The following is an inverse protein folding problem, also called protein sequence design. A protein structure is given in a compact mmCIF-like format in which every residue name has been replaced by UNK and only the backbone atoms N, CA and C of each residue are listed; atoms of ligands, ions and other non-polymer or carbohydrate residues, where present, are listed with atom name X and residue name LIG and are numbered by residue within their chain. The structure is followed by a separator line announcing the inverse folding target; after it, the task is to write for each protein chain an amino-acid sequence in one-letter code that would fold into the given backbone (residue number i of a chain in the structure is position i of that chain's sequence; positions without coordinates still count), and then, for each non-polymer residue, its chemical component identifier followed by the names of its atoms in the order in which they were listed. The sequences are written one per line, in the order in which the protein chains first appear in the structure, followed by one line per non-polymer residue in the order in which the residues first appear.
data_IF_680734527583
#
_entry.id   IF_680734527583
#
_cell.length_a   1.000
_cell.length_b   1.000
_cell.length_c   1.000
_cell.angle_alpha   90.00
_cell.angle_beta   90.00
_cell.angle_gamma   90.00
#
_symmetry.space_group_name_H-M   'P 1'
#
loop_
_entity.id
_entity.type
_entity.pdbx_description
1 polymer ?
#
# COMPACT_ATOMS: atom_id res chain seq x y z
N UNK A 1 42.01 -9.93 23.90
CA UNK A 1 41.34 -10.41 25.20
C UNK A 1 39.95 -11.00 25.27
N UNK A 2 39.65 -12.27 24.64
CA UNK A 2 38.04 -12.71 24.41
C UNK A 2 37.25 -12.18 25.77
N UNK A 3 36.07 -11.78 25.74
CA UNK A 3 34.49 -11.87 26.89
C UNK A 3 33.38 -12.45 25.74
N UNK A 4 33.49 -13.92 25.64
CA UNK A 4 32.47 -14.52 25.86
C UNK A 4 31.37 -14.45 26.19
N UNK A 5 30.25 -13.79 25.55
CA UNK A 5 28.74 -13.94 26.96
C UNK A 5 27.64 -14.84 25.72
N UNK A 6 27.73 -16.14 26.57
CA UNK A 6 26.40 -16.91 26.06
C UNK A 6 25.29 -16.26 26.66
N UNK A 7 24.23 -16.18 26.49
CA UNK A 7 23.11 -16.40 27.75
C UNK A 7 21.59 -16.35 26.65
N UNK A 8 21.37 -17.23 26.89
CA UNK A 8 19.97 -17.80 27.32
C UNK A 8 18.76 -17.54 26.25
N UNK A 9 18.16 -19.00 25.39
CA UNK A 9 16.99 -18.94 24.68
C UNK A 9 16.00 -19.22 25.63
N UNK A 10 14.95 -18.44 25.44
CA UNK A 10 13.44 -18.58 26.27
C UNK A 10 12.59 -19.12 25.37
N UNK A 11 12.33 -20.49 24.85
CA UNK A 11 11.05 -20.69 24.22
C UNK A 11 9.82 -20.67 25.16
N UNK A 12 8.57 -19.65 24.94
CA UNK A 12 7.56 -20.13 25.54
C UNK A 12 6.53 -19.77 24.09
N UNK A 13 6.15 -21.45 24.28
CA UNK A 13 5.07 -22.24 23.81
C UNK A 13 3.76 -21.66 24.30
N UNK A 14 3.05 -20.77 23.34
CA UNK A 14 1.12 -20.54 23.74
C UNK A 14 0.80 -21.66 22.62
N UNK A 15 0.00 -22.33 23.60
CA UNK A 15 -1.01 -23.33 22.94
C UNK A 15 -2.36 -22.44 23.31
N UNK A 16 -2.90 -22.04 21.54
CA UNK A 16 -4.38 -21.51 21.54
C UNK A 16 -5.00 -22.41 20.93
N UNK A 17 -6.25 -22.86 21.90
CA UNK A 17 -7.50 -24.01 21.64
C UNK A 17 -8.56 -23.25 20.88
N UNK A 18 -8.70 -24.31 19.65
CA UNK A 18 -9.65 -24.18 18.52
C UNK A 18 -11.09 -24.26 19.14
N UNK A 19 -11.84 -23.73 19.35
CA UNK A 19 -13.34 -23.99 19.26
C UNK A 19 -14.25 -23.58 18.21
N UNK A 20 -14.79 -24.82 17.58
CA UNK A 20 -15.35 -25.01 16.71
C UNK A 20 -17.28 -24.86 16.74
N UNK A 21 -17.70 -24.36 16.12
CA UNK A 21 -19.30 -24.33 16.09
C UNK A 21 -19.78 -24.38 14.78
N UNK A 22 -19.90 -25.51 14.65
CA UNK A 22 -20.58 -26.04 13.50
C UNK A 22 -22.89 -25.96 14.10
N UNK A 23 -23.16 -25.48 13.20
CA UNK A 23 -25.02 -25.09 13.26
C UNK A 23 -25.36 -25.56 11.81
N UNK A 24 -25.72 -26.70 11.29
CA UNK A 24 -26.80 -27.17 10.21
C UNK A 24 -27.85 -27.09 10.56
N UNK A 25 -29.06 -26.53 9.67
CA UNK A 25 -30.26 -26.33 9.55
C UNK A 25 -30.76 -26.39 8.48
N UNK A 26 -30.90 -27.12 7.84
CA UNK A 26 -32.06 -26.57 6.38
C UNK A 26 -33.27 -28.17 6.72
N UNK A 27 -34.30 -28.21 6.32
CA UNK A 27 -35.24 -27.39 5.26
C UNK A 27 -36.47 -27.65 5.33
N UNK A 28 -37.22 -26.41 4.82
CA UNK A 28 -38.82 -27.31 4.31
C UNK A 28 -39.15 -26.13 3.42
N UNK A 29 -39.60 -26.73 1.90
CA UNK A 29 -40.80 -25.99 0.91
C UNK A 29 -41.97 -25.92 1.62
N UNK A 30 -42.38 -24.60 0.84
CA UNK A 30 -44.12 -24.77 0.88
C UNK A 30 -44.23 -23.67 -0.48
N UNK A 31 -44.90 -24.21 -1.56
CA UNK A 31 -45.70 -23.45 -2.48
C UNK A 31 -46.68 -22.35 -2.17
N UNK A 32 -47.13 -21.49 -2.94
CA UNK A 32 -48.29 -21.08 -3.59
C UNK A 32 -48.56 -19.71 -3.30
N UNK A 33 -48.28 -19.07 -4.62
CA UNK A 33 -49.59 -18.03 -5.17
C UNK A 33 -49.72 -16.89 -5.19
N UNK A 34 -49.69 -16.00 -6.30
CA UNK A 34 -50.66 -15.01 -6.43
C UNK A 34 -50.58 -13.82 -6.09
N UNK A 35 -50.14 -12.92 -6.88
CA UNK A 35 -51.04 -11.30 -6.63
C UNK A 35 -50.14 -9.63 -6.68
N UNK A 36 -49.73 -9.51 -7.51
CA UNK A 36 -49.34 -7.88 -7.72
C UNK A 36 -50.48 -6.77 -7.25
N UNK A 37 -49.91 -5.95 -6.59
CA UNK A 37 -50.10 -4.97 -7.59
C UNK A 37 -48.46 -3.77 -6.76
N UNK A 38 -48.31 -3.19 -7.88
CA UNK A 38 -47.14 -1.93 -7.79
C UNK A 38 -47.41 -1.04 -6.35
N UNK A 39 -46.59 -1.09 -6.05
CA UNK A 39 -45.64 0.57 -5.22
C UNK A 39 -44.82 0.21 -5.11
N UNK A 40 -44.17 1.61 -5.83
CA UNK A 40 -42.45 2.40 -6.02
C UNK A 40 -42.68 2.68 -4.71
N UNK A 41 -41.84 1.76 -4.59
CA UNK A 41 -40.65 2.21 -3.27
C UNK A 41 -39.10 2.51 -3.53
N UNK A 42 -38.71 3.84 -4.02
CA UNK A 42 -37.43 3.96 -4.29
C UNK A 42 -36.65 3.39 -2.84
N UNK A 43 -36.10 2.40 -2.84
CA UNK A 43 -35.06 1.81 -1.97
C UNK A 43 -33.79 2.82 -2.78
N UNK A 44 -33.34 3.58 -1.86
CA UNK A 44 -32.21 4.53 -2.25
C UNK A 44 -30.96 2.94 -1.70
N UNK A 45 -30.70 2.11 -2.41
CA UNK A 45 -29.52 1.30 -1.95
C UNK A 45 -28.47 2.60 -1.72
N UNK A 46 -27.89 2.55 -0.48
CA UNK A 46 -26.40 3.09 -0.40
C UNK A 46 -25.31 1.63 -0.66
N UNK A 47 -25.71 1.46 -2.12
CA UNK A 47 -24.61 0.58 -2.49
C UNK A 47 -23.43 1.33 -2.76
N UNK A 48 -22.40 1.14 -2.05
CA UNK A 48 -21.03 1.63 -2.29
C UNK A 48 -20.62 1.42 -3.21
N UNK A 49 -20.57 1.52 -4.39
CA UNK A 49 -19.79 1.16 -5.20
C UNK A 49 -18.60 1.39 -5.36
N UNK A 50 -18.22 0.32 -4.78
CA UNK A 50 -16.36 -0.36 -5.52
C UNK A 50 -16.44 -0.11 -6.83
N UNK A 51 -15.66 1.27 -7.20
CA UNK A 51 -15.94 1.24 -8.55
C UNK A 51 -14.29 0.87 -8.98
N UNK A 52 -14.54 -0.27 -9.94
CA UNK A 52 -13.59 -0.79 -10.17
C UNK A 52 -12.02 -0.09 -10.81
N UNK A 53 -10.72 -0.31 -10.39
CA UNK A 53 -9.40 0.34 -10.92
C UNK A 53 -9.67 0.62 -12.53
N UNK A 54 -9.33 2.45 -12.29
CA UNK A 54 -9.51 2.55 -13.50
C UNK A 54 -7.62 3.37 -13.90
N UNK A 55 -7.48 3.47 -15.37
CA UNK A 55 -6.23 4.34 -15.71
C UNK A 55 -6.40 5.15 -15.22
N UNK A 56 -4.93 6.26 -14.94
CA UNK A 56 -4.95 7.19 -14.66
C UNK A 56 -4.99 7.71 -15.73
N UNK A 57 -5.10 9.35 -15.60
CA UNK A 57 -5.09 10.36 -17.32
C UNK A 57 -4.04 10.95 -17.25
N UNK A 58 -3.48 11.32 -18.51
CA UNK A 58 -2.16 11.86 -18.60
C UNK A 58 -1.49 12.50 -17.68
N UNK A 59 -2.30 13.51 -17.05
CA UNK A 59 -1.66 14.69 -16.28
C UNK A 59 -1.73 14.00 -14.92
N UNK A 60 -2.70 12.71 -14.75
CA UNK A 60 -2.38 12.45 -13.11
C UNK A 60 -0.89 11.47 -13.47
N UNK A 61 -0.90 10.44 -14.41
CA UNK A 61 0.33 10.09 -14.77
C UNK A 61 1.66 11.08 -14.28
N UNK A 62 1.88 11.64 -15.08
CA UNK A 62 2.65 12.95 -15.10
C UNK A 62 2.97 13.57 -13.96
N UNK A 63 1.39 14.13 -13.09
CA UNK A 63 1.85 14.82 -12.17
C UNK A 63 2.40 13.89 -10.68
N UNK A 64 1.89 12.60 -10.60
CA UNK A 64 2.69 11.77 -9.74
C UNK A 64 3.73 10.92 -9.99
N UNK A 65 4.16 11.20 -11.24
CA UNK A 65 5.64 10.33 -11.40
C UNK A 65 6.64 11.45 -11.31
N UNK A 66 6.19 12.95 -11.62
CA UNK A 66 7.37 13.75 -11.20
C UNK A 66 7.42 13.89 -9.74
N UNK A 67 6.47 13.64 -8.98
CA UNK A 67 6.54 13.42 -7.23
C UNK A 67 7.09 12.23 -6.94
N UNK A 68 6.92 11.59 -7.69
CA UNK A 68 7.52 9.66 -7.37
C UNK A 68 9.27 10.20 -7.37
N UNK A 69 9.85 10.56 -8.65
CA UNK A 69 10.92 11.10 -9.06
C UNK A 69 11.70 11.90 -8.10
N UNK A 70 10.84 13.02 -7.46
CA UNK A 70 11.64 14.29 -6.74
C UNK A 70 11.67 13.07 -5.47
N UNK A 71 10.90 12.35 -4.84
CA UNK A 71 11.36 11.62 -3.66
C UNK A 71 12.74 10.57 -3.72
N UNK A 72 12.23 9.54 -5.16
CA UNK A 72 13.36 8.95 -5.41
C UNK A 72 14.63 9.72 -5.64
N UNK A 73 14.81 10.72 -6.49
CA UNK A 73 16.48 11.41 -6.26
C UNK A 73 16.78 11.95 -4.53
N UNK A 74 15.56 12.40 -3.91
CA UNK A 74 16.03 12.86 -2.81
C UNK A 74 16.36 11.93 -1.69
N UNK A 75 16.33 10.05 -2.50
CA UNK A 75 17.14 9.44 -0.85
C UNK A 75 17.88 8.83 -1.75
N UNK A 76 18.46 9.03 -3.45
CA UNK A 76 19.94 8.89 -3.43
C UNK A 76 20.73 10.06 -3.42
N UNK A 77 20.13 11.93 -3.11
CA UNK A 77 21.03 11.99 -2.76
C UNK A 77 21.32 12.36 -1.26
N UNK A 78 20.79 11.13 -0.52
CA UNK A 78 20.73 10.82 1.17
C UNK A 78 20.39 12.42 1.74
N UNK A 79 19.34 13.03 0.91
CA UNK A 79 18.52 13.88 1.78
C UNK A 79 17.19 13.61 2.26
N UNK A 80 17.28 12.55 3.43
CA UNK A 80 16.29 12.26 4.11
C UNK A 80 14.96 12.82 4.15
N UNK A 81 15.15 14.49 4.67
CA UNK A 81 14.20 15.64 5.13
C UNK A 81 13.78 15.90 3.93
N UNK A 82 14.24 16.24 2.43
CA UNK A 82 13.68 16.41 1.47
C UNK A 82 12.63 14.87 1.12
N UNK A 83 13.26 13.98 1.23
CA UNK A 83 12.87 13.06 0.47
C UNK A 83 11.20 12.68 1.86
N UNK A 84 11.08 13.13 2.84
CA UNK A 84 10.30 12.91 3.96
C UNK A 84 8.71 14.07 3.35
N UNK A 85 9.47 15.36 2.81
CA UNK A 85 8.76 16.27 2.29
C UNK A 85 7.66 15.89 1.17
N UNK A 86 8.44 14.62 0.83
CA UNK A 86 7.00 13.71 -0.35
C UNK A 86 5.93 13.24 0.21
N UNK A 87 6.22 12.79 1.44
CA UNK A 87 5.45 12.02 2.16
C UNK A 87 4.04 12.77 2.27
N UNK A 88 2.62 12.30 1.98
CA UNK A 88 1.63 12.73 2.72
C UNK A 88 1.22 13.25 3.71
N UNK A 89 0.37 14.41 4.21
CA UNK A 89 -0.11 14.74 5.94
C UNK A 89 -0.44 13.87 6.21
N UNK A 90 -1.23 12.93 6.09
CA UNK A 90 -1.84 11.92 6.55
C UNK A 90 -0.02 10.62 7.10
N UNK A 91 0.48 10.17 6.31
CA UNK A 91 1.40 10.06 6.61
C UNK A 91 2.45 9.98 7.93
N UNK A 92 2.63 11.55 7.53
CA UNK A 92 3.62 12.86 8.24
C UNK A 92 3.36 12.89 9.78
N UNK A 93 1.86 12.50 9.66
CA UNK A 93 1.06 12.81 11.14
C UNK A 93 0.62 11.48 12.16
N UNK A 94 1.24 10.56 11.48
CA UNK A 94 1.26 9.11 11.84
C UNK A 94 3.43 8.72 12.34
N UNK A 95 3.63 8.94 11.29
CA UNK A 95 5.56 8.91 11.47
C UNK A 95 6.34 9.96 11.31
N UNK A 96 7.34 9.94 12.22
CA UNK A 96 7.91 11.02 12.43
C UNK A 96 9.03 10.99 11.59
N UNK A 97 10.07 11.86 11.43
CA UNK A 97 11.49 11.58 10.25
C UNK A 97 12.30 11.03 10.89
N UNK A 98 12.39 10.75 12.19
CA UNK A 98 13.50 9.89 12.50
C UNK A 98 12.92 8.62 12.63
N UNK A 99 11.75 7.92 13.03
CA UNK A 99 11.11 6.91 12.43
C UNK A 99 11.22 6.58 10.86
N UNK A 100 10.92 7.68 9.84
CA UNK A 100 10.80 7.59 8.53
C UNK A 100 12.46 6.53 8.09
N UNK A 101 13.26 7.59 8.63
CA UNK A 101 14.88 7.38 8.28
C UNK A 101 15.37 6.06 8.89
N UNK A 102 14.93 5.60 9.87
CA UNK A 102 14.97 4.41 10.47
C UNK A 102 14.38 3.06 9.39
N UNK A 103 13.11 4.03 9.28
CA UNK A 103 12.33 2.35 8.09
C UNK A 103 12.85 2.33 6.60
N UNK A 104 13.28 3.40 5.87
CA UNK A 104 14.21 3.27 4.84
C UNK A 104 15.42 2.64 4.79
N UNK A 105 16.79 3.04 5.97
CA UNK A 105 17.70 3.06 6.02
C UNK A 105 17.57 1.14 6.71
N UNK A 106 16.82 0.66 7.06
CA UNK A 106 16.65 -1.11 7.68
C UNK A 106 15.83 -1.93 6.57
N UNK A 107 14.39 -1.06 6.16
CA UNK A 107 13.79 -2.02 5.03
C UNK A 107 13.70 -1.77 3.65
N UNK A 108 14.17 -0.63 3.06
CA UNK A 108 13.96 0.00 1.81
C UNK A 108 15.64 0.51 1.29
N UNK A 109 17.03 -0.40 1.92
CA UNK A 109 18.12 -0.05 1.45
C UNK A 109 18.55 0.37 0.05
N UNK A 110 17.63 -0.02 -0.81
CA UNK A 110 17.95 0.16 -2.27
C UNK A 110 17.82 1.41 -2.73
N UNK A 111 16.71 1.83 -2.11
CA UNK A 111 16.66 3.29 -2.47
C UNK A 111 17.49 4.50 -2.34
N UNK A 112 18.90 4.09 -1.39
CA UNK A 112 19.40 4.58 -1.06
C UNK A 112 21.23 4.28 -1.77
N UNK A 113 20.88 3.51 -3.02
CA UNK A 113 21.97 2.62 -3.49
C UNK A 113 21.58 2.67 -5.14
N UNK A 114 20.69 3.71 -5.54
CA UNK A 114 19.68 3.55 -6.35
C UNK A 114 20.37 4.38 -7.67
N UNK A 115 20.38 3.43 -8.95
CA UNK A 115 20.89 3.47 -9.57
C UNK A 115 19.97 3.74 -11.20
N UNK A 116 19.13 3.48 -11.10
CA UNK A 116 18.02 4.06 -12.31
C UNK A 116 16.21 3.23 -11.72
N UNK A 117 15.85 3.64 -12.43
CA UNK A 117 14.45 3.55 -11.91
C UNK A 117 13.47 3.71 -13.25
N UNK A 118 12.07 3.27 -13.40
CA UNK A 118 10.97 3.68 -14.23
C UNK A 118 9.53 3.06 -13.78
N UNK A 119 8.96 4.13 -14.18
CA UNK A 119 7.36 4.32 -13.46
C UNK A 119 6.85 3.50 -14.95
N UNK A 120 6.39 2.64 -14.78
CA UNK A 120 5.74 1.94 -15.75
C UNK A 120 3.93 2.22 -16.18
N UNK A 121 3.56 2.09 -15.16
CA UNK A 121 1.99 2.36 -15.17
C UNK A 121 0.96 3.55 -13.72
N UNK A 122 0.38 3.47 -14.07
CA UNK A 122 -0.70 4.04 -12.83
C UNK A 122 -2.26 3.95 -12.68
N UNK A 123 -3.14 3.20 -12.01
CA UNK A 123 -4.04 3.02 -11.71
C UNK A 123 -4.99 3.88 -10.41
N UNK A 124 -5.90 4.28 -10.99
CA UNK A 124 -7.44 4.97 -9.63
C UNK A 124 -7.93 3.72 -8.98
N UNK A 125 -8.10 4.23 -7.86
CA UNK A 125 -8.47 3.39 -7.25
C UNK A 125 -8.95 3.89 -5.51
N UNK A 126 -9.94 4.32 -5.23
CA UNK A 126 -11.12 4.78 -4.19
C UNK A 126 -10.33 5.82 -3.88
N UNK A 127 -9.94 6.38 -4.89
CA UNK A 127 -9.74 7.85 -4.92
C UNK A 127 -7.95 8.21 -4.41
N UNK A 128 -7.38 7.08 -4.60
CA UNK A 128 -5.71 6.89 -4.52
C UNK A 128 -5.39 6.79 -6.09
N UNK A 129 -4.15 6.58 -5.88
CA UNK A 129 -3.56 6.44 -7.47
C UNK A 129 -2.18 5.63 -7.00
N UNK A 130 -2.65 4.34 -7.57
CA UNK A 130 -1.43 3.25 -7.29
C UNK A 130 -0.43 3.29 -8.26
N UNK A 131 0.99 3.50 -8.18
CA UNK A 131 2.14 3.32 -9.23
C UNK A 131 3.05 2.38 -9.53
N UNK A 132 3.10 1.47 -9.86
CA UNK A 132 4.27 0.50 -10.17
C UNK A 132 4.95 1.09 -10.76
N UNK A 133 6.07 1.00 -10.27
CA UNK A 133 7.86 1.52 -10.39
C UNK A 133 8.54 -0.12 -10.32
N UNK A 134 9.58 0.39 -11.23
CA UNK A 134 10.75 -0.68 -11.20
C UNK A 134 11.53 0.08 -10.79
N UNK A 135 12.65 -0.49 -9.95
CA UNK A 135 14.13 -0.48 -9.96
C UNK A 135 15.26 -1.06 -10.26
N UNK A 136 16.34 -0.04 -10.40
CA UNK A 136 18.08 -0.75 -9.99
C UNK A 136 18.15 -0.33 -9.08
N UNK A 137 19.41 -0.85 -8.41
CA UNK A 137 19.99 -0.51 -7.21
C UNK A 137 21.59 -0.57 -8.34
N UNK A 138 22.69 -0.02 -7.65
CA UNK A 138 24.12 -0.34 -8.63
C UNK A 138 24.48 -1.38 -7.70
N UNK A 139 24.00 -2.08 -7.42
CA UNK A 139 24.89 -3.85 -7.80
C UNK A 139 24.00 -4.72 -8.61
N UNK A 140 22.91 -3.67 -9.33
CA UNK A 140 22.25 -4.24 -10.76
C UNK A 140 20.91 -4.81 -10.48
N UNK A 141 20.74 -5.16 -9.09
CA UNK A 141 19.73 -5.95 -8.34
C UNK A 141 18.29 -5.13 -9.13
N UNK A 142 17.24 -5.83 -9.71
CA UNK A 142 16.26 -5.30 -10.06
C UNK A 142 14.38 -5.69 -8.48
N UNK A 143 14.15 -4.46 -8.52
CA UNK A 143 13.09 -4.45 -7.58
C UNK A 143 11.69 -4.09 -8.49
N UNK A 144 10.77 -4.73 -7.45
CA UNK A 144 9.63 -4.09 -8.63
C UNK A 144 8.76 -3.51 -6.78
N UNK A 145 8.59 -1.78 -7.27
CA UNK A 145 7.69 -1.52 -6.30
C UNK A 145 6.39 -0.73 -6.63
N UNK A 146 5.75 -0.64 -5.34
CA UNK A 146 4.39 -0.05 -5.90
C UNK A 146 4.19 1.32 -4.64
N UNK A 147 4.23 2.45 -5.32
CA UNK A 147 3.56 3.62 -4.76
C UNK A 147 2.01 3.72 -4.76
N UNK A 148 1.90 4.13 -3.22
CA UNK A 148 0.41 4.57 -3.19
C UNK A 148 0.23 6.40 -2.96
N UNK A 149 -0.34 6.78 -3.95
CA UNK A 149 -0.25 8.55 -3.47
C UNK A 149 -2.19 8.97 -3.37
N UNK A 150 -1.87 10.09 -2.76
CA UNK A 150 -2.90 10.77 -2.45
C UNK A 150 -2.76 12.22 -3.60
N UNK A 151 -3.75 12.63 -3.83
CA UNK A 151 -3.84 14.21 -4.81
C UNK A 151 -4.84 15.11 -3.97
N UNK A 152 -4.81 15.59 -2.70
CA UNK A 152 -5.38 16.50 -1.85
C UNK A 152 -5.12 17.84 -2.00
N UNK A 153 -5.82 18.96 -2.47
CA UNK A 153 -6.07 20.03 -2.54
C UNK A 153 -5.09 20.61 -3.68
N UNK A 154 -5.07 19.99 -4.61
CA UNK A 154 -3.67 19.67 -5.91
C UNK A 154 -2.38 19.81 -5.18
N UNK A 155 -2.13 19.18 -4.42
CA UNK A 155 -0.68 18.75 -3.74
C UNK A 155 -0.85 17.03 -3.78
N UNK A 156 0.20 16.52 -4.50
CA UNK A 156 0.39 14.88 -4.41
C UNK A 156 1.29 14.65 -2.62
N UNK A 157 0.87 14.01 -2.48
CA UNK A 157 1.53 13.06 -1.90
C UNK A 157 1.82 11.65 -1.53
N UNK A 158 2.87 10.67 -0.57
CA UNK A 158 3.44 9.51 -0.93
C UNK A 158 2.64 9.02 0.80
N UNK A 159 1.33 8.02 0.87
CA UNK A 159 0.83 7.86 1.53
C UNK A 159 1.57 5.85 2.31
N UNK A 160 1.91 5.26 0.89
CA UNK A 160 2.55 4.53 1.41
C UNK A 160 3.54 3.75 0.14
N UNK A 161 4.65 3.14 0.33
CA UNK A 161 5.29 2.84 -0.45
C UNK A 161 5.83 0.81 0.06
N UNK A 162 5.74 0.35 -1.18
CA UNK A 162 5.57 -1.24 -0.97
C UNK A 162 6.63 -2.29 -1.61
N UNK A 163 8.07 -3.01 -1.44
CA UNK A 163 8.43 -3.87 -2.50
C UNK A 163 7.46 -4.82 -2.39
N UNK A 164 7.23 -5.36 -4.02
CA UNK A 164 6.98 -6.67 -4.22
C UNK A 164 7.55 -7.55 -4.47
N UNK A 165 7.62 -8.72 -3.83
CA UNK A 165 8.47 -9.79 -3.64
C UNK A 165 8.52 -10.51 -4.99
N UNK A 166 7.44 -10.13 -6.32
CA UNK A 166 7.53 -10.69 -7.56
C UNK A 166 8.69 -11.03 -8.47
N UNK A 167 9.94 -11.53 -7.58
CA UNK A 167 10.78 -12.09 -8.22
C UNK A 167 10.66 -13.41 -9.62
N UNK A 168 9.99 -12.98 -10.52
CA UNK A 168 10.04 -13.56 -11.99
C UNK A 168 10.80 -14.76 -12.08
#
# INVERSE_FOLDING_TARGET
MFVSLRGLIVLATSLILLTSCSNSQSPSENSASVQSPSASAETKSNDSLIQPPSECSTSEFEGGSSWIEGQLRAFNESEAKVAYGFASENFRSKTSIEQFVAIISTQYPMLLNLKSFAILNCERTEGLFLYNVQLVDKANQTYSMKYLLSLINKKWGVEAATVSSDLG
#
